data_IF_939140763647
#
_entry.id   IF_939140763647
#
_cell.length_a   1.000
_cell.length_b   1.000
_cell.length_c   1.000
_cell.angle_alpha   90.00
_cell.angle_beta   90.00
_cell.angle_gamma   90.00
#
_symmetry.space_group_name_H-M   'P 1'
#
loop_
_entity.id
_entity.type
_entity.pdbx_description
1 polymer ?
#
# COMPACT_ATOMS: atom_id res chain seq x y z
N UNK A 1 6.93 -31.94 20.37
CA UNK A 1 5.57 -31.66 19.36
C UNK A 1 5.15 -30.51 18.90
N UNK A 2 4.43 -29.77 19.99
CA UNK A 2 4.11 -27.87 20.01
C UNK A 2 5.40 -27.36 19.57
N UNK A 3 6.54 -27.46 20.25
CA UNK A 3 7.65 -26.42 20.03
C UNK A 3 8.42 -26.40 18.40
N UNK A 4 8.43 -27.12 18.18
CA UNK A 4 9.10 -27.74 16.80
C UNK A 4 8.08 -27.23 16.08
N UNK A 5 6.49 -27.64 15.99
CA UNK A 5 5.68 -26.24 15.35
C UNK A 5 5.58 -25.22 15.10
N UNK A 6 5.95 -24.53 16.21
CA UNK A 6 6.21 -23.13 16.34
C UNK A 6 7.19 -22.57 15.72
N UNK A 7 8.48 -23.32 16.47
CA UNK A 7 9.50 -23.15 15.45
C UNK A 7 9.96 -23.10 13.77
N UNK A 8 9.22 -23.83 13.28
CA UNK A 8 9.06 -23.96 11.90
C UNK A 8 8.10 -23.04 11.70
N UNK A 9 6.71 -22.64 12.51
CA UNK A 9 6.48 -21.52 12.02
C UNK A 9 6.97 -19.99 11.75
N UNK A 10 7.78 -19.77 13.35
CA UNK A 10 8.46 -18.54 12.99
C UNK A 10 9.71 -18.58 12.00
N UNK A 11 10.32 -19.64 11.74
CA UNK A 11 10.99 -19.92 10.71
C UNK A 11 10.43 -19.61 9.01
N UNK A 12 9.44 -20.13 8.99
CA UNK A 12 8.54 -19.92 7.88
C UNK A 12 8.20 -18.59 7.52
N UNK A 13 7.94 -17.98 8.73
CA UNK A 13 7.29 -16.54 8.66
C UNK A 13 8.56 -15.59 8.13
N UNK A 14 9.83 -15.91 9.00
CA UNK A 14 11.02 -14.96 8.61
C UNK A 14 11.47 -15.34 7.42
N UNK A 15 11.46 -16.59 6.90
CA UNK A 15 11.81 -16.43 5.50
C UNK A 15 11.54 -15.67 4.41
N UNK A 16 10.15 -15.77 4.77
CA UNK A 16 8.80 -15.04 3.30
C UNK A 16 9.00 -13.51 3.61
N UNK A 17 9.62 -13.28 4.59
CA UNK A 17 9.74 -11.48 4.70
C UNK A 17 11.26 -11.36 4.64
N UNK A 18 12.28 -12.34 4.70
CA UNK A 18 13.78 -11.89 3.48
C UNK A 18 13.87 -12.50 2.57
N UNK A 19 13.29 -13.60 1.91
CA UNK A 19 12.99 -13.81 0.42
C UNK A 19 12.54 -12.67 -0.40
N UNK A 20 13.16 -12.47 -1.74
CA UNK A 20 12.56 -11.68 -2.64
C UNK A 20 11.20 -12.21 -3.17
N UNK A 21 10.60 -13.34 -2.84
CA UNK A 21 9.56 -13.93 -2.95
C UNK A 21 8.15 -13.16 -2.98
N UNK A 22 8.61 -12.32 -2.22
CA UNK A 22 7.35 -10.85 -2.10
C UNK A 22 6.95 -10.33 -3.16
N UNK A 23 7.94 -10.28 -4.41
CA UNK A 23 7.53 -9.48 -5.10
C UNK A 23 6.53 -10.00 -6.17
N UNK A 24 6.27 -11.15 -6.23
CA UNK A 24 5.86 -11.88 -6.72
C UNK A 24 3.80 -11.99 -6.21
N UNK A 25 3.95 -11.65 -4.90
CA UNK A 25 2.74 -11.96 -4.55
C UNK A 25 2.15 -10.21 -3.47
N UNK A 26 2.92 -9.40 -3.56
CA UNK A 26 2.87 -7.95 -3.29
C UNK A 26 1.78 -7.29 -4.21
N UNK A 27 0.78 -6.89 -3.43
CA UNK A 27 -0.78 -6.58 -3.77
C UNK A 27 -0.19 -5.02 -4.35
N UNK A 28 -0.86 -4.75 -5.97
CA UNK A 28 -0.88 -3.39 -6.23
C UNK A 28 -1.33 -2.04 -5.66
N UNK A 29 -0.35 -1.46 -4.64
CA UNK A 29 -0.95 -0.49 -3.82
C UNK A 29 -1.50 0.74 -4.71
N UNK A 30 -3.07 1.13 -4.22
CA UNK A 30 -3.33 2.20 -5.15
C UNK A 30 -4.08 3.06 -4.28
N UNK A 31 -3.91 4.20 -4.54
CA UNK A 31 -4.35 5.68 -4.09
C UNK A 31 -5.35 6.31 -4.68
N UNK A 32 -5.71 7.63 -4.17
CA UNK A 32 -6.47 8.50 -4.75
C UNK A 32 -6.49 9.40 -4.23
N UNK A 33 -7.05 10.78 -4.46
CA UNK A 33 -7.82 12.20 -4.00
C UNK A 33 -9.07 11.83 -3.44
N UNK A 34 -9.56 12.55 -2.79
CA UNK A 34 -11.11 12.83 -2.19
C UNK A 34 -12.22 12.65 -3.31
N UNK A 35 -12.07 13.39 -4.29
CA UNK A 35 -12.50 13.26 -5.50
C UNK A 35 -12.44 12.18 -6.65
N UNK A 36 -11.62 11.45 -6.89
CA UNK A 36 -11.11 10.58 -7.55
C UNK A 36 -10.31 11.07 -8.82
N UNK A 37 -10.59 12.14 -9.26
CA UNK A 37 -9.57 12.97 -9.98
C UNK A 37 -7.93 11.92 -10.19
N UNK A 38 -7.60 12.27 -9.19
CA UNK A 38 -5.92 11.83 -9.15
C UNK A 38 -6.27 10.37 -8.78
N UNK A 39 -5.53 8.98 -9.58
CA UNK A 39 -5.12 7.62 -9.37
C UNK A 39 -3.85 7.49 -9.63
N UNK A 40 -3.09 6.55 -8.64
CA UNK A 40 -2.13 6.30 -8.85
C UNK A 40 -1.55 4.63 -8.37
N UNK A 41 -1.28 3.58 -8.99
CA UNK A 41 -1.45 2.06 -8.66
C UNK A 41 0.15 2.26 -8.97
N UNK A 42 0.92 1.56 -7.40
CA UNK A 42 2.72 0.99 -7.73
C UNK A 42 2.79 -0.33 -8.38
N UNK A 43 3.67 -0.03 -8.74
CA UNK A 43 3.95 -1.31 -10.09
C UNK A 43 5.37 -1.29 -9.37
N UNK A 44 5.96 -2.73 -10.36
CA UNK A 44 7.42 -3.19 -10.23
C UNK A 44 8.31 -2.25 -11.66
N UNK A 45 9.53 -2.09 -10.91
CA UNK A 45 10.23 -0.82 -11.97
C UNK A 45 10.16 0.30 -11.76
N UNK A 46 10.08 0.74 -10.37
CA UNK A 46 10.28 2.14 -10.24
C UNK A 46 8.86 3.16 -9.89
N UNK A 47 7.54 2.32 -9.75
CA UNK A 47 6.11 3.30 -9.40
C UNK A 47 6.03 2.70 -7.79
N UNK A 48 6.54 3.27 -6.71
CA UNK A 48 6.54 2.95 -5.53
C UNK A 48 5.73 3.90 -5.33
N UNK A 49 5.55 4.16 -3.45
CA UNK A 49 4.78 5.07 -2.87
C UNK A 49 5.63 6.66 -2.79
N UNK A 50 7.47 6.78 -3.07
CA UNK A 50 7.65 7.82 -3.10
C UNK A 50 7.51 8.74 -4.34
N UNK A 51 7.04 7.91 -5.76
CA UNK A 51 6.59 8.27 -7.04
C UNK A 51 5.11 8.42 -6.76
N UNK A 52 4.27 8.23 -6.37
CA UNK A 52 3.01 8.72 -5.82
C UNK A 52 2.89 9.84 -5.50
N UNK A 53 4.07 9.90 -3.90
CA UNK A 53 3.85 11.23 -3.42
C UNK A 53 4.41 12.85 -4.20
N UNK A 54 5.13 12.55 -4.67
CA UNK A 54 6.23 13.00 -5.90
C UNK A 54 4.86 13.80 -6.88
N UNK A 55 4.39 12.80 -7.38
CA UNK A 55 2.91 13.00 -8.69
C UNK A 55 2.04 13.54 -7.93
N UNK A 56 1.21 13.37 -6.75
CA UNK A 56 0.52 13.76 -6.18
C UNK A 56 0.67 15.06 -5.65
N UNK A 57 2.11 15.86 -5.16
CA UNK A 57 2.65 16.81 -5.05
C UNK A 57 2.77 17.75 -6.40
N UNK A 58 2.88 17.01 -7.27
CA UNK A 58 2.80 18.25 -8.50
C UNK A 58 1.26 18.16 -8.77
N UNK A 59 0.56 16.82 -8.74
CA UNK A 59 -1.06 17.25 -9.21
C UNK A 59 -1.90 18.43 -8.53
N UNK A 60 -1.47 18.64 -7.02
CA UNK A 60 -2.06 19.57 -6.41
C UNK A 60 -1.45 21.20 -6.71
N UNK A 61 -0.44 21.14 -7.46
CA UNK A 61 0.81 22.28 -7.81
C UNK A 61 -0.01 22.96 -9.26
N UNK A 62 -0.73 21.52 -9.71
CA UNK A 62 -1.45 21.89 -10.98
C UNK A 62 -2.76 22.32 -11.02
N UNK A 63 -3.50 21.78 -10.01
CA UNK A 63 -4.68 21.89 -9.81
C UNK A 63 -4.90 22.79 -8.31
N UNK A 64 -4.71 23.67 -8.01
CA UNK A 64 -5.02 24.76 -7.04
C UNK A 64 -6.30 25.00 -6.26
N UNK A 65 -7.38 24.84 -6.88
CA UNK A 65 -8.92 24.73 -6.68
C UNK A 65 -9.38 23.04 -5.83
N UNK A 66 -8.27 21.71 -6.36
CA UNK A 66 -8.42 20.54 -5.58
C UNK A 66 -7.46 21.06 -4.25
N UNK A 67 -6.04 21.68 -4.74
CA UNK A 67 -5.45 22.08 -3.38
C UNK A 67 -6.48 22.49 -2.18
N UNK A 68 -6.87 23.84 -2.70
CA UNK A 68 -7.53 24.09 -1.38
C UNK A 68 -8.86 23.51 -0.64
N UNK A 69 -9.45 22.72 -1.64
CA UNK A 69 -10.19 21.98 -1.02
C UNK A 69 -9.91 20.76 0.10
N UNK A 70 -9.02 20.08 -0.91
CA UNK A 70 -8.16 18.78 -0.01
C UNK A 70 -7.25 18.87 -0.13
N UNK A 71 -5.80 18.33 0.83
CA UNK A 71 -4.45 18.01 0.24
C UNK A 71 -4.04 16.58 0.62
N UNK A 72 -5.21 15.62 0.91
CA UNK A 72 -4.82 14.37 1.68
C UNK A 72 -4.68 13.54 0.55
N UNK A 73 -3.63 12.53 0.36
CA UNK A 73 -3.87 11.10 -0.53
C UNK A 73 -4.22 10.28 0.11
N UNK A 74 -5.28 9.71 0.05
CA UNK A 74 -6.13 8.35 0.25
C UNK A 74 -5.78 7.32 -0.19
N UNK A 75 -5.18 6.12 0.88
CA UNK A 75 -5.14 4.82 0.32
C UNK A 75 -6.68 3.94 -0.11
N UNK A 76 -6.79 3.31 -1.29
CA UNK A 76 -7.73 2.50 -2.07
C UNK A 76 -7.63 1.26 -1.88
N UNK A 77 -6.55 0.48 -1.30
CA UNK A 77 -5.98 -0.82 -0.70
C UNK A 77 -6.42 -1.13 0.80
N UNK A 78 -6.51 -2.22 1.08
CA UNK A 78 -7.07 -2.83 2.63
C UNK A 78 -5.96 -3.01 3.00
N UNK A 79 -6.05 -2.71 4.16
CA UNK A 79 -4.79 -3.54 5.20
C UNK A 79 -4.97 -5.48 5.50
N UNK A 80 -4.28 -6.16 5.15
CA UNK A 80 -4.74 -7.74 5.29
C UNK A 80 -3.72 -8.28 6.47
N UNK A 81 -3.62 -8.00 7.50
CA UNK A 81 -2.87 -8.24 8.67
C UNK A 81 -2.61 -9.87 8.51
N UNK A 82 -3.20 -10.68 7.84
CA UNK A 82 -2.89 -12.07 7.88
C UNK A 82 -2.06 -12.47 6.80
N UNK A 83 -1.91 -11.50 6.08
CA UNK A 83 -0.39 -11.62 4.93
C UNK A 83 0.88 -11.19 5.37
N UNK A 84 1.11 -11.99 6.07
CA UNK A 84 2.70 -11.73 7.03
C UNK A 84 3.83 -12.01 6.08
N UNK A 85 3.85 -12.19 5.01
CA UNK A 85 5.25 -11.34 3.86
C UNK A 85 4.86 -10.53 3.57
N UNK A 86 3.89 -9.21 4.14
CA UNK A 86 3.60 -7.92 4.15
C UNK A 86 4.40 -6.87 4.81
N UNK A 87 4.42 -7.95 6.34
CA UNK A 87 4.83 -7.38 7.42
C UNK A 87 6.50 -6.54 7.46
N UNK A 88 7.19 -6.76 6.63
CA UNK A 88 8.46 -5.96 6.75
C UNK A 88 8.01 -4.43 6.14
N UNK A 89 6.73 -5.00 4.75
CA UNK A 89 6.63 -3.27 4.09
C UNK A 89 5.69 -2.72 5.44
N UNK A 90 5.03 -3.14 6.22
CA UNK A 90 3.89 -2.56 6.78
C UNK A 90 4.70 -1.83 7.95
N UNK A 91 6.15 -2.32 8.56
CA UNK A 91 6.97 -1.66 9.38
C UNK A 91 7.78 -0.60 8.97
N UNK A 92 8.69 -1.13 7.68
CA UNK A 92 9.68 -0.40 7.14
C UNK A 92 9.08 0.76 6.54
N UNK A 93 7.85 0.75 5.72
CA UNK A 93 7.39 1.76 5.03
C UNK A 93 6.25 1.84 5.55
N UNK A 94 5.62 1.92 6.46
CA UNK A 94 4.51 2.64 7.34
C UNK A 94 3.70 3.80 6.71
N UNK A 95 4.14 4.63 6.18
CA UNK A 95 3.30 5.82 5.66
C UNK A 95 2.53 5.52 5.08
N UNK A 96 2.79 4.77 3.85
CA UNK A 96 1.70 4.39 2.98
C UNK A 96 0.23 3.90 3.45
N UNK A 97 0.39 3.00 4.92
CA UNK A 97 -0.78 2.28 5.47
C UNK A 97 -1.28 3.09 6.68
N UNK A 98 -0.85 4.32 6.86
CA UNK A 98 -0.51 5.45 7.50
C UNK A 98 -2.15 6.23 7.40
N UNK A 99 -2.41 6.23 5.59
CA UNK A 99 -3.47 6.92 4.84
C UNK A 99 -4.60 6.66 5.49
N UNK A 100 -5.28 7.86 4.92
CA UNK A 100 -6.66 7.24 5.55
C UNK A 100 -7.46 6.57 4.83
N UNK A 101 -8.19 5.84 4.90
CA UNK A 101 -8.78 4.36 3.78
C UNK A 101 -10.11 5.59 3.14
N UNK A 102 -10.05 5.46 1.61
CA UNK A 102 -11.13 5.85 0.93
C UNK A 102 -11.73 4.51 0.11
N UNK A 103 -12.53 3.75 0.06
CA UNK A 103 -13.05 2.71 -0.45
C UNK A 103 -13.16 2.91 -2.03
N UNK A 104 -12.81 2.03 -2.51
CA UNK A 104 -13.04 2.42 -4.18
C UNK A 104 -14.37 2.45 -4.99
N UNK A 105 -14.15 3.75 -5.30
CA UNK A 105 -15.93 3.65 -6.26
C UNK A 105 -16.33 3.39 -7.17
N UNK A 106 -16.76 1.53 -7.06
CA UNK A 106 -16.67 1.09 -8.16
C UNK A 106 -16.72 -0.32 -7.98
N UNK A 107 -16.25 -1.19 -6.77
CA UNK A 107 -16.62 -2.57 -6.60
C UNK A 107 -17.33 -3.06 -5.51
N UNK A 108 -18.57 -2.99 -5.75
CA UNK A 108 -19.41 -3.58 -5.40
C UNK A 108 -19.00 -5.60 -5.76
N UNK A 109 -19.33 -5.62 -4.80
CA UNK A 109 -19.08 -6.91 -4.59
C UNK A 109 -19.83 -7.87 -5.24
N UNK A 110 -19.35 -8.39 -6.26
CA UNK A 110 -20.54 -10.12 -6.95
C UNK A 110 -19.39 -11.13 -6.75
#
# INVERSE_FOLDING_TARGET
MKKSIIISLAAIILIANFTPLTYIFTEDYSYSNYNGKFTFVEEGGGYDYKVAKRRYSRYLSDNPGEAAHDKQLYRTFTLKPWRFWEWREMVFNHERFALPYKSPKGVHNR
#
